data_IF_834448798368
#
_entry.id   IF_834448798368
#
_cell.length_a   1.000
_cell.length_b   1.000
_cell.length_c   1.000
_cell.angle_alpha   90.00
_cell.angle_beta   90.00
_cell.angle_gamma   90.00
#
_symmetry.space_group_name_H-M   'P 1'
#
loop_
_entity.id
_entity.type
_entity.pdbx_description
1 polymer ?
#
# COMPACT_ATOMS: atom_id res chain seq x y z
N UNK A 1 -9.43 18.35 6.84
CA UNK A 1 -8.73 16.93 5.61
C UNK A 1 -10.07 16.37 5.21
N UNK A 2 -10.26 16.49 3.92
CA UNK A 2 -11.45 15.48 3.62
C UNK A 2 -10.35 13.65 3.72
N UNK A 3 -11.41 12.76 4.34
CA UNK A 3 -10.84 12.07 4.66
C UNK A 3 -11.08 10.61 3.17
N UNK A 4 -12.18 11.18 2.37
CA UNK A 4 -12.18 10.38 1.29
C UNK A 4 -11.36 11.00 0.27
N UNK A 5 -10.81 12.00 0.26
CA UNK A 5 -9.77 12.31 -0.45
C UNK A 5 -8.15 11.55 -0.25
N UNK A 6 -8.12 11.25 0.99
CA UNK A 6 -7.04 11.47 1.32
C UNK A 6 -7.09 9.63 1.30
N UNK A 7 -8.01 8.53 1.64
CA UNK A 7 -8.03 7.30 1.97
C UNK A 7 -8.45 7.11 -0.23
N UNK A 8 -8.89 7.45 -0.96
CA UNK A 8 -9.39 6.94 -1.82
C UNK A 8 -9.03 8.00 -3.29
N UNK A 9 -8.61 9.12 -2.86
CA UNK A 9 -8.14 9.76 -4.31
C UNK A 9 -6.13 9.89 -4.36
N UNK A 10 -6.23 9.77 -5.55
CA UNK A 10 -4.46 9.68 -6.18
C UNK A 10 -3.76 11.08 -6.36
N UNK A 11 -4.77 12.07 -6.58
CA UNK A 11 -3.89 13.20 -6.50
C UNK A 11 -3.08 13.95 -5.30
N UNK A 12 -2.18 14.88 -5.24
CA UNK A 12 -1.98 15.89 -4.64
C UNK A 12 -0.88 15.03 -3.71
N UNK A 13 -0.92 15.52 -2.53
CA UNK A 13 0.77 15.67 -1.65
C UNK A 13 0.37 15.18 -0.25
N UNK A 14 0.89 14.07 0.70
CA UNK A 14 0.89 14.19 1.90
C UNK A 14 2.26 13.87 2.58
N UNK A 15 2.27 14.65 3.55
CA UNK A 15 3.73 14.92 3.97
C UNK A 15 3.55 13.72 5.01
N UNK A 16 5.42 13.36 5.16
CA UNK A 16 5.32 12.35 6.22
C UNK A 16 4.20 11.81 6.91
N UNK A 17 3.70 12.17 8.08
CA UNK A 17 3.38 12.14 9.34
C UNK A 17 1.98 11.56 9.17
N UNK A 18 1.41 11.98 7.94
CA UNK A 18 0.15 11.59 7.25
C UNK A 18 0.38 10.24 6.76
N UNK A 19 1.33 9.63 5.84
CA UNK A 19 1.99 8.78 5.59
C UNK A 19 2.09 7.84 6.44
N UNK A 20 2.89 8.04 7.86
CA UNK A 20 2.54 7.18 8.71
C UNK A 20 1.45 7.15 9.72
N UNK A 21 0.72 7.68 9.77
CA UNK A 21 -0.74 7.44 9.90
C UNK A 21 -1.49 6.92 9.43
N UNK A 22 -1.18 6.38 7.77
CA UNK A 22 -1.86 6.18 6.71
C UNK A 22 -1.79 4.31 7.09
N UNK A 23 0.04 4.19 7.19
CA UNK A 23 0.89 3.22 7.72
C UNK A 23 -0.27 2.34 8.96
N UNK A 24 -0.21 2.84 9.85
CA UNK A 24 -1.13 2.48 11.37
C UNK A 24 -2.46 1.82 11.00
N UNK A 25 -3.39 2.89 10.55
CA UNK A 25 -4.46 2.87 9.75
C UNK A 25 -4.26 1.50 8.95
N UNK A 26 -3.62 1.19 7.97
CA UNK A 26 -3.25 -0.30 7.30
C UNK A 26 -2.78 -1.31 7.52
N UNK A 27 -2.31 -0.76 9.30
CA UNK A 27 -1.78 -2.28 9.71
C UNK A 27 -3.17 -2.59 10.62
N UNK A 28 -3.79 -1.94 11.26
CA UNK A 28 -4.73 -2.33 12.00
C UNK A 28 -5.65 -3.16 11.33
N UNK A 29 -6.21 -2.35 9.96
CA UNK A 29 -6.70 -2.80 9.11
C UNK A 29 -6.44 -4.16 8.24
N UNK A 30 -5.29 -4.82 8.39
CA UNK A 30 -4.60 -6.05 8.47
C UNK A 30 -4.51 -7.07 8.97
N UNK A 31 -4.18 -6.44 10.01
CA UNK A 31 -4.20 -7.16 12.06
C UNK A 31 -6.03 -7.44 11.61
N UNK A 32 -6.74 -6.89 11.30
CA UNK A 32 -8.57 -7.20 11.55
C UNK A 32 -8.56 -8.06 10.64
N UNK A 33 -8.26 -7.92 9.31
CA UNK A 33 -8.48 -8.47 8.33
C UNK A 33 -8.11 -10.23 8.38
N UNK A 34 -6.45 -10.40 8.95
CA UNK A 34 -6.17 -11.50 9.62
C UNK A 34 -6.98 -12.20 10.85
N UNK A 35 -7.02 -11.53 11.28
CA UNK A 35 -8.24 -12.23 12.87
C UNK A 35 -9.66 -12.86 12.05
N UNK A 36 -10.06 -12.13 11.44
CA UNK A 36 -10.94 -12.40 10.78
C UNK A 36 -10.89 -13.61 9.88
N UNK A 37 -9.81 -13.83 8.93
CA UNK A 37 -9.81 -14.60 8.26
C UNK A 37 -8.37 -15.92 8.52
N UNK A 38 -7.92 -16.09 9.90
CA UNK A 38 -7.00 -16.75 9.76
C UNK A 38 -7.12 -18.18 9.94
N UNK A 39 -8.40 -18.37 10.59
CA UNK A 39 -8.96 -19.78 11.02
C UNK A 39 -9.36 -20.49 9.47
N UNK A 40 -10.04 -19.43 8.58
CA UNK A 40 -10.11 -19.92 7.43
C UNK A 40 -9.17 -19.87 6.30
N UNK A 41 -8.02 -19.33 6.43
CA UNK A 41 -6.52 -19.50 5.69
C UNK A 41 -5.83 -20.80 5.99
N UNK A 42 -5.58 -21.27 7.15
CA UNK A 42 -5.62 -22.59 7.50
C UNK A 42 -6.38 -24.08 7.24
N UNK A 43 -7.88 -23.49 7.09
CA UNK A 43 -8.81 -24.56 6.86
C UNK A 43 -8.85 -24.85 5.72
N UNK A 44 -8.82 -23.71 4.77
CA UNK A 44 -8.63 -23.94 3.36
C UNK A 44 -7.17 -24.53 2.73
N UNK A 45 -6.50 -24.39 3.08
CA UNK A 45 -4.80 -24.84 3.41
C UNK A 45 -5.05 -25.95 3.20
N UNK A 46 -5.84 -26.72 4.41
CA UNK A 46 -5.94 -28.51 5.01
C UNK A 46 -7.52 -29.33 4.30
N UNK A 47 -7.88 -28.19 3.55
CA UNK A 47 -9.51 -28.86 2.59
C UNK A 47 -8.94 -28.92 1.34
N UNK A 48 -8.49 -27.77 0.64
CA UNK A 48 -7.75 -28.17 -0.81
C UNK A 48 -7.16 -28.87 -0.99
N UNK A 49 -5.95 -29.82 -0.01
CA UNK A 49 -5.27 -30.81 -0.13
C UNK A 49 -5.83 -32.42 0.07
N UNK A 50 -7.17 -32.58 0.77
CA UNK A 50 -7.88 -33.56 1.35
C UNK A 50 -9.42 -33.60 0.98
N UNK A 51 -9.86 -32.85 0.93
CA UNK A 51 -11.72 -32.97 0.71
C UNK A 51 -11.85 -32.96 -0.72
N UNK A 52 -13.50 -33.53 -0.65
CA UNK A 52 -14.04 -33.08 -1.74
C UNK A 52 -14.15 -31.86 -2.38
N UNK A 53 -14.90 -32.20 -4.01
CA UNK A 53 -13.92 -30.44 -4.67
C UNK A 53 -15.51 -30.12 -4.21
N UNK A 54 -16.62 -30.08 -3.96
CA UNK A 54 -17.65 -29.52 -3.38
C UNK A 54 -17.14 -28.93 -2.48
N UNK A 55 -16.91 -29.15 -1.45
CA UNK A 55 -16.67 -29.06 0.27
C UNK A 55 -15.19 -27.63 0.18
N UNK A 56 -14.54 -28.11 -0.47
CA UNK A 56 -13.44 -26.88 -0.94
C UNK A 56 -13.92 -25.61 -1.46
N UNK A 57 -15.05 -25.86 -2.74
CA UNK A 57 -15.54 -24.95 -3.06
C UNK A 57 -16.73 -24.21 -2.16
N UNK A 58 -17.45 -25.02 -1.32
CA UNK A 58 -18.21 -24.13 -0.13
C UNK A 58 -16.81 -23.28 0.84
N UNK A 59 -16.12 -24.02 1.02
CA UNK A 59 -15.11 -22.94 2.16
C UNK A 59 -14.26 -21.89 1.29
N UNK A 60 -14.24 -21.39 -0.01
CA UNK A 60 -13.60 -20.87 -0.26
C UNK A 60 -14.18 -19.70 -0.57
N UNK A 61 -15.87 -19.49 -0.69
CA UNK A 61 -16.93 -18.60 -1.28
C UNK A 61 -17.10 -17.69 0.18
N UNK A 62 -16.87 -17.48 1.11
CA UNK A 62 -16.37 -16.53 1.94
C UNK A 62 -15.21 -15.47 2.04
N UNK A 63 -14.61 -15.96 1.45
CA UNK A 63 -13.30 -15.66 1.64
C UNK A 63 -12.97 -14.87 -0.14
N UNK A 64 -13.53 -15.25 -1.32
CA UNK A 64 -13.79 -14.72 -2.40
C UNK A 64 -14.82 -13.37 -2.50
N UNK A 65 -15.71 -13.39 -1.57
CA UNK A 65 -17.03 -12.76 -1.63
C UNK A 65 -17.03 -11.66 -0.77
N UNK A 66 -16.01 -11.95 0.43
CA UNK A 66 -15.84 -11.03 1.30
C UNK A 66 -14.79 -10.41 1.57
N UNK A 67 -13.43 -11.35 1.53
CA UNK A 67 -12.11 -11.36 2.29
C UNK A 67 -11.54 -10.53 0.82
N UNK A 68 -11.62 -11.02 -0.32
CA UNK A 68 -10.99 -10.26 -1.70
C UNK A 68 -11.26 -8.88 -1.76
N UNK A 69 -12.60 -8.64 -1.32
CA UNK A 69 -13.06 -6.66 -1.10
C UNK A 69 -12.31 -6.13 -0.51
N UNK A 70 -12.14 -6.80 0.89
CA UNK A 70 -11.43 -6.01 1.88
C UNK A 70 -10.00 -5.92 1.86
N UNK A 71 -9.21 -6.80 1.51
CA UNK A 71 -8.38 -6.77 0.41
C UNK A 71 -7.96 -5.93 -0.29
N UNK A 72 -8.72 -5.86 -1.24
CA UNK A 72 -8.50 -4.84 -2.37
C UNK A 72 -9.14 -3.11 -1.86
N UNK A 73 -9.49 -3.09 -0.90
CA UNK A 73 -10.11 -1.80 -0.09
C UNK A 73 -8.19 -1.81 0.61
N UNK A 74 -7.70 -2.76 1.36
CA UNK A 74 -7.05 -2.25 1.71
C UNK A 74 -5.72 -1.76 0.99
N UNK A 75 -5.63 -2.42 -0.04
CA UNK A 75 -4.40 -2.03 -1.01
C UNK A 75 -4.84 -0.92 -2.10
N UNK A 76 -5.97 -0.54 -1.93
CA UNK A 76 -6.50 0.85 -3.02
C UNK A 76 -6.30 1.68 -1.81
N UNK A 77 -6.11 1.48 -0.47
CA UNK A 77 -5.79 2.79 0.10
C UNK A 77 -4.14 2.94 0.44
N UNK A 78 -3.66 1.81 0.65
CA UNK A 78 -2.17 1.88 0.14
C UNK A 78 -1.34 2.29 -0.74
N UNK A 79 -2.31 1.93 -2.05
CA UNK A 79 -1.80 2.85 -3.29
C UNK A 79 -2.11 4.45 -3.50
N UNK A 80 -3.31 4.66 -3.01
CA UNK A 80 -3.63 5.94 -3.01
C UNK A 80 -2.86 6.95 -2.25
N UNK A 81 -2.40 6.62 -0.85
CA UNK A 81 -1.75 6.64 0.15
C UNK A 81 0.02 7.20 -0.11
N UNK A 82 0.78 6.07 -0.73
CA UNK A 82 1.99 5.70 -1.52
C UNK A 82 2.39 6.77 -2.28
N UNK A 83 1.19 6.56 -3.37
CA UNK A 83 1.35 7.39 -4.88
C UNK A 83 1.16 9.18 -3.98
N UNK A 84 0.41 9.40 -3.45
CA UNK A 84 0.54 10.82 -2.87
C UNK A 84 1.99 11.30 -1.85
N UNK A 85 2.76 10.05 -1.59
CA UNK A 85 3.59 10.61 -0.98
C UNK A 85 4.96 10.40 -1.87
N UNK A 86 4.76 9.13 -2.68
CA UNK A 86 5.62 9.54 -4.13
C UNK A 86 5.64 10.93 -4.75
N UNK A 87 4.40 11.54 -4.95
CA UNK A 87 4.16 12.98 -5.61
C UNK A 87 4.75 14.13 -4.67
N UNK A 88 5.00 13.90 -3.15
CA UNK A 88 5.11 15.09 -2.73
C UNK A 88 6.89 15.33 -2.19
N UNK A 89 7.51 14.37 -3.17
CA UNK A 89 9.12 13.52 -3.62
C UNK A 89 9.11 13.95 -4.71
N UNK A 90 8.25 14.61 -5.64
CA UNK A 90 8.44 14.92 -6.59
C UNK A 90 8.22 14.01 -7.91
N UNK A 91 8.20 12.78 -7.47
CA UNK A 91 8.84 11.36 -8.37
C UNK A 91 6.97 10.81 -8.84
N UNK A 92 7.66 10.43 -10.17
CA UNK A 92 6.10 9.37 -11.00
C UNK A 92 5.63 8.41 -9.74
N UNK A 93 4.30 8.04 -9.85
CA UNK A 93 3.77 6.89 -9.40
C UNK A 93 3.77 5.61 -10.01
N UNK A 94 4.70 5.53 -11.15
CA UNK A 94 5.31 4.47 -11.94
C UNK A 94 6.19 3.68 -10.56
N UNK A 95 7.03 4.75 -9.66
CA UNK A 95 7.78 4.28 -8.78
C UNK A 95 7.08 3.29 -7.49
N UNK A 96 6.33 3.05 -7.80
CA UNK A 96 5.45 2.08 -7.15
C UNK A 96 5.35 0.41 -7.53
N UNK A 97 6.19 0.23 -9.37
CA UNK A 97 6.33 -0.61 -9.98
C UNK A 97 7.60 -1.71 -9.31
N UNK A 98 8.59 -0.36 -9.13
CA UNK A 98 9.94 -0.76 -8.67
C UNK A 98 10.00 -0.94 -7.03
N UNK A 99 9.23 -0.34 -6.14
CA UNK A 99 9.27 -0.73 -4.61
C UNK A 99 8.45 -1.85 -4.35
N UNK A 100 6.92 -2.15 -5.15
CA UNK A 100 6.33 -3.10 -4.72
C UNK A 100 5.81 -4.37 -6.07
N UNK A 101 6.37 -3.98 -7.46
CA UNK A 101 5.85 -4.91 -8.23
C UNK A 101 6.92 -5.78 -8.75
N UNK A 102 7.91 -5.09 -8.58
CA UNK A 102 8.95 -5.60 -9.28
C UNK A 102 9.70 -6.81 -7.94
N UNK A 103 9.87 -6.58 -6.77
CA UNK A 103 10.40 -7.47 -5.31
C UNK A 103 9.78 -8.28 -5.42
N UNK A 104 8.09 -8.05 -5.62
CA UNK A 104 6.75 -9.55 -5.40
C UNK A 104 6.74 -10.25 -6.58
N UNK A 105 7.56 -9.87 -7.80
CA UNK A 105 7.19 -11.44 -9.06
C UNK A 105 8.51 -11.62 -8.95
N UNK A 106 9.77 -10.94 -8.61
CA UNK A 106 11.33 -11.28 -8.80
C UNK A 106 11.48 -12.51 -7.75
N UNK A 107 11.16 -12.86 -7.34
CA UNK A 107 11.54 -13.99 -5.98
C UNK A 107 11.11 -15.30 -7.08
N UNK A 108 9.55 -14.88 -7.78
CA UNK A 108 8.68 -15.86 -8.61
C UNK A 108 8.77 -16.73 -9.70
N UNK A 109 10.41 -15.16 -10.71
CA UNK A 109 10.45 -15.45 -11.56
C UNK A 109 11.94 -16.61 -11.37
N UNK A 110 12.74 -16.33 -10.19
CA UNK A 110 14.03 -17.00 -9.89
C UNK A 110 13.87 -18.62 -9.24
N UNK A 111 12.39 -18.79 -8.89
CA UNK A 111 12.19 -20.16 -8.12
C UNK A 111 11.42 -20.96 -9.35
N UNK A 112 10.87 -20.43 -10.87
CA UNK A 112 10.64 -21.10 -11.63
C UNK A 112 12.41 -21.57 -12.50
N UNK A 113 13.12 -20.86 -12.27
CA UNK A 113 14.42 -21.53 -13.00
C UNK A 113 14.90 -22.51 -12.46
N UNK A 114 14.85 -22.62 -11.16
CA UNK A 114 15.07 -23.85 -10.89
C UNK A 114 16.75 -23.67 -9.81
N UNK A 115 17.68 -22.40 -10.62
CA UNK A 115 18.80 -22.55 -9.96
C UNK A 115 18.98 -21.49 -8.15
N UNK A 116 19.36 -22.19 -7.62
CA UNK A 116 19.20 -21.67 -6.02
C UNK A 116 20.28 -20.47 -6.07
N UNK A 117 21.77 -20.04 -7.37
CA UNK A 117 21.95 -18.46 -7.23
C UNK A 117 20.83 -17.77 -7.64
N UNK A 118 20.56 -17.84 -8.81
CA UNK A 118 19.16 -16.79 -9.20
C UNK A 118 18.37 -16.61 -8.23
N UNK A 119 17.97 -17.46 -7.63
CA UNK A 119 16.80 -17.19 -6.25
C UNK A 119 17.44 -16.33 -5.69
N UNK A 120 18.59 -16.50 -5.52
CA UNK A 120 19.11 -16.13 -3.96
C UNK A 120 19.41 -14.86 -4.43
N UNK A 121 20.16 -14.40 -5.97
CA UNK A 121 20.03 -13.38 -6.52
C UNK A 121 18.87 -12.23 -6.56
N UNK A 122 17.80 -13.06 -6.98
CA UNK A 122 16.59 -12.25 -7.08
C UNK A 122 15.87 -11.96 -5.63
N UNK A 123 16.34 -12.64 -5.17
CA UNK A 123 15.88 -11.86 -3.10
C UNK A 123 16.84 -10.89 -3.04
N UNK A 124 18.11 -10.77 -3.27
CA UNK A 124 18.96 -10.03 -2.67
C UNK A 124 18.21 -8.39 -3.39
N UNK A 125 18.14 -8.87 -4.28
CA UNK A 125 17.58 -7.15 -5.39
C UNK A 125 16.45 -6.94 -4.58
N UNK A 126 15.14 -7.94 -4.83
CA UNK A 126 14.10 -7.36 -4.43
C UNK A 126 14.33 -6.81 -2.80
N UNK A 127 15.16 -7.42 -1.77
CA UNK A 127 15.45 -7.03 -0.58
C UNK A 127 15.55 -5.31 -0.65
N UNK A 128 17.28 -5.38 -1.88
CA UNK A 128 17.33 -4.25 -1.49
C UNK A 128 16.26 -3.00 -2.37
N UNK A 129 15.48 -3.30 -2.91
CA UNK A 129 14.53 -2.57 -4.08
C UNK A 129 12.96 -1.73 -2.84
N UNK A 130 12.66 -3.08 -1.80
CA UNK A 130 12.01 -3.49 -1.00
C UNK A 130 12.75 -1.95 0.23
N UNK A 131 13.82 -2.49 0.70
CA UNK A 131 14.49 -0.88 1.65
C UNK A 131 14.68 0.06 1.31
N UNK A 132 14.78 0.52 0.14
CA UNK A 132 14.92 1.40 -0.55
C UNK A 132 13.57 2.43 -0.51
N UNK A 133 12.83 1.59 -0.76
CA UNK A 133 11.20 1.99 -1.23
C UNK A 133 10.87 2.51 0.00
N UNK A 134 10.90 1.34 1.45
CA UNK A 134 11.09 2.08 2.78
C UNK A 134 11.28 3.40 3.16
N UNK A 135 12.44 3.40 2.58
CA UNK A 135 13.33 5.02 3.10
C UNK A 135 12.96 6.14 2.75
N UNK A 136 12.42 5.57 1.42
CA UNK A 136 12.07 6.90 0.53
C UNK A 136 11.06 7.34 0.62
N UNK A 137 9.90 6.63 1.53
CA UNK A 137 8.74 6.58 1.43
C UNK A 137 8.11 7.39 2.85
N UNK A 138 8.96 6.19 4.07
CA UNK A 138 8.69 6.87 5.42
C UNK A 138 10.20 7.22 6.20
N UNK A 139 11.17 7.51 5.35
CA UNK A 139 12.53 8.23 5.89
C UNK A 139 12.60 9.76 5.61
N UNK A 140 12.73 9.77 4.22
CA UNK A 140 12.95 11.25 3.74
C UNK A 140 11.97 12.16 3.58
N UNK A 141 12.63 13.28 3.44
CA UNK A 141 11.68 14.97 3.59
C UNK A 141 11.12 14.81 2.45
N UNK A 142 10.23 15.58 2.22
CA UNK A 142 9.20 16.04 1.27
C UNK A 142 10.25 16.89 0.38
N UNK A 143 9.44 17.33 -1.13
CA UNK A 143 10.20 18.18 -1.26
C UNK A 143 9.86 19.46 -0.89
N UNK A 144 10.78 20.40 -0.82
CA UNK A 144 10.22 22.26 -0.61
C UNK A 144 9.64 22.83 -0.99
N UNK A 145 8.24 23.60 -0.91
CA UNK A 145 7.67 24.44 -2.11
C UNK A 145 6.64 23.73 -2.99
N UNK A 146 6.03 24.09 -3.98
CA UNK A 146 5.20 23.49 -4.93
C UNK A 146 6.34 22.69 -5.55
N UNK A 147 5.64 21.87 -6.27
CA UNK A 147 5.86 20.65 -7.52
C UNK A 147 4.73 20.79 -8.47
N UNK A 148 5.02 19.28 -9.35
CA UNK A 148 3.94 19.25 -10.25
C UNK A 148 2.48 18.57 -10.01
N UNK A 149 2.41 18.46 -8.68
CA UNK A 149 1.62 17.66 -8.24
C UNK A 149 0.49 18.39 -6.93
N UNK A 150 1.31 19.96 -7.11
CA UNK A 150 0.61 20.76 -5.95
C UNK A 150 1.74 21.16 -5.35
N UNK A 151 1.26 22.04 -4.51
CA UNK A 151 1.42 23.56 -3.42
C UNK A 151 2.55 22.28 -2.31
N UNK A 152 3.11 22.71 -1.50
CA UNK A 152 3.64 22.10 0.01
C UNK A 152 2.72 22.03 0.81
N UNK A 153 2.78 20.27 1.30
CA UNK A 153 1.81 20.21 2.50
C UNK A 153 1.75 20.91 4.04
N UNK A 154 3.06 21.42 3.92
CA UNK A 154 3.78 22.03 5.19
C UNK A 154 3.34 23.66 5.19
N UNK A 155 2.97 24.14 3.94
CA UNK A 155 2.62 25.54 3.69
C UNK A 155 1.91 25.80 4.61
N UNK A 156 1.72 27.08 5.31
CA UNK A 156 0.25 27.63 5.99
C UNK A 156 -0.45 28.06 5.14
N UNK A 157 -1.43 27.04 5.06
CA UNK A 157 -2.55 27.69 4.37
C UNK A 157 -3.30 28.84 4.57
N UNK A 158 -3.18 29.84 3.34
CA UNK A 158 -3.91 31.12 3.92
C UNK A 158 -4.83 31.28 4.46
N UNK A 159 -5.26 31.09 6.11
CA UNK A 159 -6.93 31.01 6.43
C UNK A 159 -6.83 32.32 5.71
N UNK A 160 -8.18 32.20 4.53
CA UNK A 160 -8.73 33.61 3.92
C UNK A 160 -9.25 34.23 4.73
N UNK A 161 -8.61 35.68 5.60
CA UNK A 161 -9.71 36.01 7.02
C UNK A 161 -11.25 36.42 6.00
N UNK A 162 -11.83 35.80 6.73
CA UNK A 162 -13.51 37.06 6.88
C UNK A 162 -12.62 37.72 7.66
N UNK A 163 -12.40 38.53 7.53
CA UNK A 163 -12.15 40.20 8.16
C UNK A 163 -13.94 40.49 7.30
N UNK A 164 -14.85 40.34 7.36
CA UNK A 164 -15.54 40.92 7.46
C UNK A 164 -15.67 42.12 8.34
N UNK A 165 -15.32 43.51 8.11
CA UNK A 165 -15.20 44.82 8.70
C UNK A 165 -17.06 45.11 8.79
N UNK A 166 -17.97 44.98 9.86
CA UNK A 166 -19.21 45.37 9.77
C UNK A 166 -18.43 47.17 10.52
N UNK A 167 -18.39 47.96 10.08
CA UNK A 167 -18.94 49.12 10.46
C UNK A 167 -20.74 49.41 10.30
#
# INVERSE_FOLDING_TARGET
>A
MDVFWFLFGFGGRINRAKYWLALVVLLLWGGFFLLLFAEDIGRIALLLNHAPSDVRLSALIPFFVIGSPLLLLGAWVFAATAIKRLHDRNKSSLWMISYFIVPAFLGKAGARIGMTSVMEISALIALGLTLWGCIELYGLKGTPGTNRFGPDPLSPQKRTGRLVAHR
#
